data_IF_423162513575
#
_entry.id   IF_423162513575
#
_cell.length_a   1.000
_cell.length_b   1.000
_cell.length_c   1.000
_cell.angle_alpha   90.00
_cell.angle_beta   90.00
_cell.angle_gamma   90.00
#
_symmetry.space_group_name_H-M   'P 1'
#
loop_
_entity.id
_entity.type
_entity.pdbx_description
1 polymer ?
#
# COMPACT_ATOMS: atom_id res chain seq x y z
N UNK A 1 -43.80 -88.34 18.07
CA UNK A 1 -42.32 -87.55 18.58
C UNK A 1 -42.03 -86.42 17.87
N UNK A 2 -42.35 -84.83 18.09
CA UNK A 2 -41.71 -83.55 18.61
C UNK A 2 -40.65 -83.31 17.55
N UNK A 3 -40.26 -82.32 17.62
CA UNK A 3 -40.69 -80.98 17.69
C UNK A 3 -39.56 -79.69 17.08
N UNK A 4 -40.09 -78.81 16.78
CA UNK A 4 -39.55 -76.94 16.85
C UNK A 4 -38.51 -77.08 16.24
N UNK A 5 -37.65 -75.74 15.84
CA UNK A 5 -38.38 -74.73 15.88
C UNK A 5 -37.84 -73.67 15.01
N UNK A 6 -38.66 -72.56 14.39
CA UNK A 6 -38.42 -71.37 13.53
C UNK A 6 -36.72 -70.76 13.16
N UNK A 7 -36.72 -69.92 12.13
CA UNK A 7 -36.06 -69.06 12.19
C UNK A 7 -36.24 -68.17 10.83
N UNK A 8 -37.14 -66.72 10.94
CA UNK A 8 -37.50 -65.69 9.67
C UNK A 8 -35.89 -64.97 10.19
N UNK A 9 -35.52 -64.10 9.37
CA UNK A 9 -34.56 -62.89 9.14
C UNK A 9 -35.05 -61.89 8.07
N UNK A 10 -35.60 -60.73 8.02
CA UNK A 10 -35.97 -59.79 7.26
C UNK A 10 -35.17 -58.90 6.81
N UNK A 11 -34.58 -58.42 6.43
CA UNK A 11 -33.97 -57.22 5.54
C UNK A 11 -33.24 -55.95 6.64
N UNK A 12 -32.30 -55.47 6.05
CA UNK A 12 -32.11 -54.21 6.05
C UNK A 12 -30.77 -54.05 5.53
N UNK A 13 -30.24 -53.22 4.14
CA UNK A 13 -29.72 -51.68 5.07
C UNK A 13 -29.23 -51.45 3.03
N UNK A 14 -30.14 -50.30 2.75
CA UNK A 14 -29.45 -49.20 2.12
C UNK A 14 -28.68 -48.14 2.40
N UNK A 15 -27.34 -48.32 2.06
CA UNK A 15 -25.80 -47.67 1.98
C UNK A 15 -26.47 -46.48 1.24
N UNK A 16 -26.37 -45.21 2.30
CA UNK A 16 -26.67 -43.93 2.54
C UNK A 16 -25.21 -43.08 1.62
N UNK A 17 -25.32 -42.36 1.03
CA UNK A 17 -24.16 -41.56 0.30
C UNK A 17 -23.31 -41.12 1.29
N UNK A 18 -22.10 -41.74 1.75
CA UNK A 18 -21.24 -40.79 2.39
C UNK A 18 -21.48 -39.53 2.13
N UNK A 19 -21.44 -38.51 3.14
CA UNK A 19 -21.22 -37.01 2.72
C UNK A 19 -19.63 -36.98 2.93
N UNK A 20 -19.18 -36.46 1.75
CA UNK A 20 -17.45 -36.33 1.74
C UNK A 20 -17.51 -34.75 2.45
N UNK A 21 -17.03 -34.36 3.46
CA UNK A 21 -16.63 -32.85 4.01
C UNK A 21 -16.64 -32.07 2.30
N UNK A 22 -16.97 -31.25 2.09
CA UNK A 22 -17.08 -30.35 1.50
C UNK A 22 -15.99 -29.01 2.13
N UNK A 23 -14.46 -29.86 1.58
CA UNK A 23 -13.94 -29.11 1.79
C UNK A 23 -13.75 -27.41 1.15
N UNK A 24 -14.48 -26.53 1.90
CA UNK A 24 -14.41 -25.18 1.85
C UNK A 24 -13.02 -24.64 1.70
N UNK A 25 -12.30 -24.37 0.58
CA UNK A 25 -11.09 -23.64 0.91
C UNK A 25 -11.50 -22.70 1.26
N UNK A 26 -10.68 -21.81 2.31
CA UNK A 26 -10.96 -20.50 2.57
C UNK A 26 -10.01 -19.56 1.63
N UNK A 27 -11.07 -18.49 1.35
CA UNK A 27 -10.49 -17.66 0.53
C UNK A 27 -9.91 -16.86 0.69
N UNK A 28 -8.63 -16.93 -0.07
CA UNK A 28 -7.14 -15.88 -0.02
C UNK A 28 -7.69 -14.67 0.37
N UNK A 29 -7.24 -13.89 0.86
CA UNK A 29 -6.98 -12.35 1.20
C UNK A 29 -7.31 -11.23 -0.31
N UNK A 30 -6.09 -11.69 -1.15
CA UNK A 30 -5.90 -10.66 -2.67
C UNK A 30 -7.71 -11.45 -3.10
N UNK A 31 -8.11 -12.61 -3.23
CA UNK A 31 -9.17 -13.07 -4.17
C UNK A 31 -10.62 -12.14 -3.47
N UNK A 32 -10.89 -12.50 -2.10
CA UNK A 32 -11.30 -11.56 -1.27
C UNK A 32 -11.38 -10.32 -1.88
N UNK A 33 -10.76 -9.84 -1.91
CA UNK A 33 -10.03 -8.08 -2.14
C UNK A 33 -11.04 -7.93 -3.40
N UNK A 34 -10.45 -8.77 -4.33
CA UNK A 34 -10.43 -8.21 -5.98
C UNK A 34 -12.43 -8.63 -6.31
N UNK A 35 -12.78 -9.29 -5.38
CA UNK A 35 -14.44 -9.79 -5.76
C UNK A 35 -15.15 -8.30 -5.25
N UNK A 36 -14.45 -8.02 -4.22
CA UNK A 36 -15.31 -6.74 -3.36
C UNK A 36 -14.93 -5.22 -3.91
N UNK A 37 -13.72 -5.31 -4.53
CA UNK A 37 -13.18 -4.33 -5.19
C UNK A 37 -14.14 -4.00 -6.63
N UNK A 38 -14.60 -4.99 -7.31
CA UNK A 38 -15.15 -5.28 -8.52
C UNK A 38 -17.02 -4.79 -8.12
N UNK A 39 -17.09 -5.56 -6.86
CA UNK A 39 -18.69 -5.11 -6.20
C UNK A 39 -18.62 -3.93 -6.22
N UNK A 40 -17.68 -2.89 -5.57
CA UNK A 40 -17.96 -1.18 -5.29
C UNK A 40 -17.90 -0.93 -6.98
N UNK A 41 -17.20 -0.75 -7.57
CA UNK A 41 -16.72 -0.32 -9.10
C UNK A 41 -18.36 -0.70 -9.41
N UNK A 42 -19.12 -2.05 -9.49
CA UNK A 42 -19.80 -2.07 -10.26
C UNK A 42 -21.14 -1.04 -9.51
N UNK A 43 -21.81 -1.11 -8.12
CA UNK A 43 -22.05 0.08 -7.37
C UNK A 43 -21.81 1.34 -7.36
N UNK A 44 -20.46 1.59 -7.93
CA UNK A 44 -20.23 2.86 -8.28
C UNK A 44 -19.82 3.88 -7.02
N UNK A 45 -19.57 3.01 -5.68
CA UNK A 45 -19.09 3.59 -5.16
C UNK A 45 -17.86 3.49 -4.73
N UNK A 46 -16.85 2.89 -5.54
CA UNK A 46 -15.32 3.31 -6.20
C UNK A 46 -15.72 3.85 -7.74
N UNK A 47 -15.07 4.53 -7.73
CA UNK A 47 -14.31 5.67 -9.26
C UNK A 47 -13.45 4.69 -9.48
N UNK A 48 -13.21 3.40 -10.49
CA UNK A 48 -12.11 3.58 -11.09
C UNK A 48 -12.74 2.69 -12.73
N UNK A 49 -11.71 3.01 -13.52
CA UNK A 49 -11.82 2.53 -15.12
C UNK A 49 -10.04 1.95 -15.16
N UNK A 50 -9.73 0.70 -16.22
CA UNK A 50 -8.70 0.57 -15.98
C UNK A 50 -8.02 1.55 -17.06
N UNK A 51 -7.10 1.80 -17.10
CA UNK A 51 -6.28 2.78 -17.90
C UNK A 51 -4.59 1.91 -18.47
N UNK A 52 -4.26 1.82 -19.07
CA UNK A 52 -2.80 1.33 -19.09
C UNK A 52 -1.72 2.59 -18.76
N UNK A 53 -0.63 2.28 -17.88
CA UNK A 53 0.11 3.26 -17.78
C UNK A 53 0.69 3.91 -18.93
N UNK A 54 0.87 5.66 -18.87
CA UNK A 54 1.59 6.17 -20.01
C UNK A 54 3.33 6.38 -19.31
N UNK A 55 4.62 5.59 -20.00
CA UNK A 55 6.14 4.99 -19.93
C UNK A 55 6.89 6.27 -20.37
N UNK A 56 7.37 6.97 -19.64
CA UNK A 56 8.62 8.00 -20.31
C UNK A 56 9.87 7.13 -19.97
N UNK A 57 10.64 7.41 -21.06
CA UNK A 57 11.82 7.24 -20.31
C UNK A 57 12.28 8.26 -20.04
N UNK A 58 12.98 7.91 -18.87
CA UNK A 58 13.94 8.88 -17.85
C UNK A 58 15.55 8.59 -17.73
N UNK A 59 16.30 8.81 -17.18
CA UNK A 59 17.59 8.61 -16.31
C UNK A 59 17.30 9.07 -14.92
N UNK A 60 17.89 8.05 -13.91
CA UNK A 60 18.47 6.88 -14.09
C UNK A 60 17.44 6.18 -14.48
N UNK A 61 16.32 6.43 -13.88
CA UNK A 61 15.18 5.48 -13.82
C UNK A 61 13.99 5.58 -15.09
N UNK A 62 13.55 5.18 -15.67
CA UNK A 62 12.13 4.52 -16.56
C UNK A 62 10.94 5.66 -15.49
N UNK A 63 10.07 6.71 -16.10
CA UNK A 63 8.65 7.06 -15.32
C UNK A 63 7.56 6.43 -15.64
N UNK A 64 6.74 5.84 -14.76
CA UNK A 64 5.08 5.53 -15.25
C UNK A 64 4.14 6.73 -14.43
N UNK A 65 3.59 6.98 -15.37
CA UNK A 65 2.51 7.76 -15.25
C UNK A 65 1.03 7.16 -15.07
N UNK A 66 0.13 6.74 -13.81
CA UNK A 66 -1.14 6.12 -13.71
C UNK A 66 -1.91 7.83 -13.76
N UNK A 67 -3.02 7.42 -14.58
CA UNK A 67 -4.14 8.79 -14.52
C UNK A 67 -5.18 8.30 -14.32
N UNK A 68 -5.89 8.47 -13.05
CA UNK A 68 -6.69 8.24 -12.38
C UNK A 68 -7.82 9.44 -12.01
N UNK A 69 -9.05 9.66 -12.52
CA UNK A 69 -10.02 10.54 -12.50
C UNK A 69 -10.67 10.71 -11.19
N UNK A 70 -10.67 9.65 -10.02
CA UNK A 70 -11.07 9.69 -9.23
C UNK A 70 -10.15 10.17 -8.00
N UNK A 71 -8.59 11.23 -8.19
CA UNK A 71 -7.91 11.69 -7.43
C UNK A 71 -8.77 13.27 -7.63
N UNK A 72 -9.62 13.18 -8.65
CA UNK A 72 -9.98 14.81 -8.85
C UNK A 72 -10.88 14.51 -7.49
N UNK A 73 -11.32 13.70 -6.99
CA UNK A 73 -12.10 14.00 -5.89
C UNK A 73 -11.71 13.55 -4.49
N UNK A 74 -10.38 12.79 -4.38
CA UNK A 74 -9.16 12.93 -3.23
C UNK A 74 -9.31 14.25 -2.37
N UNK A 75 -10.32 13.90 -1.09
CA UNK A 75 -9.73 15.30 -0.17
C UNK A 75 -8.40 15.45 -0.03
N UNK A 76 -7.74 16.56 -0.17
CA UNK A 76 -6.61 17.02 -0.07
C UNK A 76 -6.96 18.25 1.16
N UNK A 77 -6.16 17.75 2.84
CA UNK A 77 -5.61 18.87 4.24
C UNK A 77 -4.55 19.61 3.66
N UNK A 78 -4.64 20.86 3.53
CA UNK A 78 -3.52 21.56 3.21
C UNK A 78 -2.40 20.79 4.81
N UNK A 79 -1.02 21.34 4.49
CA UNK A 79 -0.21 20.92 5.30
C UNK A 79 0.04 21.78 7.15
N UNK A 80 -0.88 23.24 6.68
CA UNK A 80 -0.72 23.81 7.71
C UNK A 80 -2.08 23.64 8.75
N UNK A 81 -2.87 22.82 8.28
CA UNK A 81 -3.84 22.51 9.38
C UNK A 81 -4.13 21.33 9.76
N UNK A 82 -2.75 20.35 8.88
CA UNK A 82 -2.49 19.03 9.79
C UNK A 82 -1.39 19.15 11.54
N UNK A 83 -0.47 20.11 10.99
CA UNK A 83 -0.26 20.60 12.12
C UNK A 83 -0.74 21.23 13.50
N UNK A 84 -1.80 21.52 12.85
CA UNK A 84 -2.91 21.55 14.11
C UNK A 84 -3.23 19.85 15.02
N UNK A 85 -3.60 19.39 16.28
CA UNK A 85 -3.92 18.72 16.76
C UNK A 85 -5.08 18.67 16.26
N UNK A 86 -5.87 17.46 15.33
CA UNK A 86 -7.39 17.67 15.82
C UNK A 86 -8.19 17.81 17.04
N UNK A 87 -9.10 17.72 16.56
CA UNK A 87 -9.98 17.77 18.14
C UNK A 87 -9.88 16.33 18.65
N UNK A 88 -9.73 16.35 20.15
CA UNK A 88 -10.18 14.59 20.56
C UNK A 88 -11.18 13.89 19.92
N UNK A 89 -11.99 14.48 19.29
CA UNK A 89 -13.14 13.77 18.94
C UNK A 89 -13.66 13.86 17.51
N UNK A 90 -12.53 14.88 16.43
CA UNK A 90 -12.73 13.90 15.26
C UNK A 90 -12.69 12.78 14.56
N UNK A 91 -13.83 12.04 14.53
CA UNK A 91 -14.36 10.90 13.57
C UNK A 91 -12.81 10.85 12.21
N UNK A 92 -12.12 9.57 12.34
CA UNK A 92 -11.32 9.04 11.18
C UNK A 92 -12.46 9.66 10.74
N UNK A 93 -11.09 10.06 9.15
CA UNK A 93 -11.84 9.92 7.61
C UNK A 93 -12.33 9.18 6.85
N UNK A 94 -12.16 7.98 7.68
CA UNK A 94 -12.27 6.60 6.98
C UNK A 94 -13.83 5.94 7.67
N UNK A 95 -14.47 6.62 8.85
CA UNK A 95 -15.62 6.70 9.44
C UNK A 95 -16.70 6.36 8.64
N UNK A 96 -17.21 7.18 8.00
CA UNK A 96 -18.30 7.56 6.61
C UNK A 96 -18.13 6.24 5.81
N UNK A 97 -17.00 5.56 4.96
CA UNK A 97 -17.54 4.74 4.16
C UNK A 97 -18.01 3.84 4.16
N UNK A 98 -18.83 3.18 3.67
CA UNK A 98 -19.66 1.88 3.50
C UNK A 98 -19.02 0.65 4.15
N UNK A 99 -19.59 -0.04 5.13
CA UNK A 99 -18.49 -1.27 5.51
C UNK A 99 -18.35 -1.87 4.64
N UNK A 100 -18.45 -2.30 3.37
CA UNK A 100 -18.34 -2.92 2.16
C UNK A 100 -16.52 -2.20 1.64
N UNK A 101 -16.07 -1.59 2.43
CA UNK A 101 -14.91 -1.06 1.78
C UNK A 101 -14.25 -1.95 2.74
N UNK A 102 -14.16 -2.55 3.76
CA UNK A 102 -13.00 -2.85 5.14
C UNK A 102 -13.58 -4.29 4.50
N UNK A 103 -12.15 -4.81 4.73
CA UNK A 103 -11.22 -6.70 4.04
C UNK A 103 -11.31 -6.80 5.39
N UNK A 104 -10.53 -6.52 5.98
CA UNK A 104 -10.54 -7.30 7.83
C UNK A 104 -9.70 -6.08 8.97
N UNK A 105 -9.84 -6.85 9.84
CA UNK A 105 -9.00 -6.00 11.39
C UNK A 105 -7.65 -6.54 11.21
N UNK A 106 -6.94 -6.10 11.42
CA UNK A 106 -5.33 -6.81 11.28
C UNK A 106 -4.75 -6.32 12.66
N UNK A 107 -5.20 -7.20 13.56
CA UNK A 107 -4.95 -7.10 15.23
C UNK A 107 -6.08 -6.18 15.89
N UNK A 108 -5.26 -5.90 16.70
CA UNK A 108 -6.55 -4.99 17.39
C UNK A 108 -6.51 -3.40 16.93
N UNK A 109 -5.01 -2.88 16.53
CA UNK A 109 -4.98 -1.87 16.28
C UNK A 109 -5.08 -1.29 15.02
N UNK A 110 -5.53 -2.22 13.92
CA UNK A 110 -5.47 -1.38 12.66
C UNK A 110 -6.80 -2.24 11.63
N UNK A 111 -7.12 -1.71 10.92
CA UNK A 111 -8.02 -1.55 9.60
C UNK A 111 -7.56 -1.95 8.50
N UNK A 112 -7.55 -2.95 7.36
CA UNK A 112 -7.52 -2.93 6.33
C UNK A 112 -8.51 -2.70 5.35
N UNK A 113 -8.61 -1.89 4.20
CA UNK A 113 -9.67 -1.77 3.32
C UNK A 113 -9.34 -1.42 2.03
N UNK A 114 -10.26 -1.28 1.35
CA UNK A 114 -10.22 -0.36 -0.30
C UNK A 114 -9.56 0.71 -0.12
N UNK A 115 -8.98 1.24 -0.85
CA UNK A 115 -8.65 2.99 -1.29
C UNK A 115 -10.52 3.14 -2.27
N UNK A 116 -10.44 4.04 -1.86
CA UNK A 116 -11.93 4.65 -2.26
C UNK A 116 -11.55 5.52 -3.87
N UNK A 117 -9.60 5.44 -3.96
CA UNK A 117 -9.30 6.97 -4.59
C UNK A 117 -8.54 5.83 -5.54
N UNK A 118 -8.45 4.82 -6.11
CA UNK A 118 -7.82 3.81 -6.54
C UNK A 118 -7.27 4.05 -7.55
N UNK A 119 -5.85 3.93 -8.23
CA UNK A 119 -4.87 4.41 -9.19
C UNK A 119 -4.60 2.99 -9.80
N UNK A 120 -4.84 1.70 -9.31
CA UNK A 120 -4.88 0.44 -9.85
C UNK A 120 -5.71 -0.49 -8.87
N UNK A 121 -6.21 -1.55 -10.12
CA UNK A 121 -7.08 -1.58 -9.08
C UNK A 121 -6.38 -3.14 -7.60
N UNK A 122 -7.42 -3.48 -7.16
CA UNK A 122 -7.16 -3.18 -5.38
C UNK A 122 -5.89 -2.88 -4.69
N UNK A 123 -6.36 -1.47 -4.21
CA UNK A 123 -5.13 -0.39 -3.53
C UNK A 123 -5.82 -0.33 -2.27
N UNK A 124 -5.41 -0.65 -1.39
CA UNK A 124 -5.48 -1.01 -0.14
C UNK A 124 -5.28 0.52 0.88
N UNK A 125 -5.50 0.72 1.86
CA UNK A 125 -5.21 1.85 2.85
C UNK A 125 -5.43 0.32 3.88
N UNK A 126 -4.19 0.89 5.43
CA UNK A 126 -4.28 0.12 6.38
C UNK A 126 -4.25 1.38 7.34
N UNK A 127 -5.11 1.36 8.03
CA UNK A 127 -5.00 2.90 8.92
C UNK A 127 -5.30 2.07 10.81
N UNK A 128 -4.37 2.99 11.38
CA UNK A 128 -5.13 2.47 12.63
C UNK A 128 -6.60 3.05 13.19
N UNK A 129 -6.97 2.53 14.58
CA UNK A 129 -8.21 2.21 14.61
C UNK A 129 -8.49 3.65 15.01
N UNK A 130 -7.69 4.15 16.61
CA UNK A 130 -7.43 4.94 17.24
C UNK A 130 -6.42 6.23 15.97
N UNK A 131 -7.39 7.58 16.00
CA UNK A 131 -6.58 8.63 15.67
C UNK A 131 -4.69 8.74 16.19
N UNK A 132 -3.82 8.66 15.12
CA UNK A 132 -3.01 9.06 14.97
C UNK A 132 -1.92 9.91 14.10
N UNK A 133 -1.45 10.49 14.24
CA UNK A 133 -0.77 11.74 13.30
C UNK A 133 0.15 10.55 12.19
N UNK A 134 -0.28 10.96 11.12
CA UNK A 134 0.25 10.90 10.01
C UNK A 134 1.75 11.62 9.83
N UNK A 135 2.35 13.02 10.46
CA UNK A 135 3.63 13.40 10.38
C UNK A 135 4.39 12.66 11.75
N UNK A 136 4.01 11.89 12.35
CA UNK A 136 4.81 11.07 13.09
C UNK A 136 5.50 10.20 12.45
N UNK A 137 6.51 9.19 12.77
CA UNK A 137 7.22 7.93 12.50
C UNK A 137 6.04 6.64 13.04
N UNK A 138 6.12 5.82 11.94
CA UNK A 138 5.45 4.32 12.37
C UNK A 138 5.95 3.76 13.21
N UNK A 139 5.10 2.86 14.35
CA UNK A 139 5.50 2.44 15.09
C UNK A 139 5.28 0.66 15.05
N UNK A 140 6.15 -0.15 16.21
CA UNK A 140 6.49 -1.27 16.01
C UNK A 140 4.99 -2.48 15.58
N UNK A 141 3.57 -1.96 15.88
CA UNK A 141 2.67 -2.45 15.82
C UNK A 141 1.94 -2.14 14.16
N UNK A 142 2.34 -0.59 14.02
CA UNK A 142 1.93 0.04 12.55
C UNK A 142 2.83 -0.69 11.65
N UNK A 143 3.88 -1.36 11.45
CA UNK A 143 5.05 -2.60 10.62
C UNK A 143 4.76 -3.58 10.48
N UNK A 144 4.06 -4.29 11.84
CA UNK A 144 3.84 -5.69 12.13
C UNK A 144 2.71 -5.89 11.32
N UNK A 145 1.53 -4.77 11.41
CA UNK A 145 0.18 -5.00 10.92
C UNK A 145 0.32 -4.87 9.82
N UNK A 146 1.37 -3.63 8.78
CA UNK A 146 2.27 -4.21 7.30
C UNK A 146 2.58 -4.89 6.83
N UNK A 147 3.89 -5.57 7.56
CA UNK A 147 4.01 -7.16 6.72
C UNK A 147 3.09 -8.16 7.13
N UNK A 148 2.35 -8.48 7.81
CA UNK A 148 1.59 -9.34 8.26
C UNK A 148 0.34 -9.53 6.89
N UNK A 149 0.12 -8.33 6.59
CA UNK A 149 -0.73 -8.30 5.36
C UNK A 149 0.10 -8.13 3.91
N UNK A 150 1.06 -7.53 4.09
CA UNK A 150 2.33 -7.69 2.77
C UNK A 150 2.86 -9.38 2.46
N UNK A 151 3.15 -9.93 3.56
CA UNK A 151 3.79 -11.34 3.35
C UNK A 151 2.37 -12.23 3.03
N UNK A 152 0.96 -11.91 3.24
CA UNK A 152 0.04 -12.73 2.75
C UNK A 152 -0.42 -12.65 1.61
N UNK A 153 -0.13 -11.74 0.41
CA UNK A 153 -0.30 -11.10 -0.48
C UNK A 153 -0.07 -12.37 -1.50
N UNK A 154 -1.14 -12.87 -2.25
CA UNK A 154 -0.16 -13.91 -3.46
C UNK A 154 0.68 -13.09 -4.49
N UNK A 155 0.36 -12.34 -4.92
CA UNK A 155 1.12 -11.54 -5.77
C UNK A 155 1.99 -10.69 -5.41
N UNK A 156 3.14 -9.78 -5.52
CA UNK A 156 4.53 -9.07 -5.10
C UNK A 156 3.37 -7.97 -5.41
N UNK A 157 2.95 -7.05 -4.15
CA UNK A 157 2.95 -5.94 -3.77
C UNK A 157 4.33 -4.96 -3.03
N UNK A 158 3.79 -4.04 -2.88
CA UNK A 158 4.76 -2.83 -2.05
C UNK A 158 4.09 -2.11 -1.20
N UNK A 159 4.11 -2.15 0.16
CA UNK A 159 3.57 -1.15 0.77
C UNK A 159 4.62 0.58 0.88
N UNK A 160 3.78 1.48 0.69
CA UNK A 160 4.11 2.78 1.09
C UNK A 160 3.56 3.39 2.41
N UNK A 161 4.50 4.10 3.22
CA UNK A 161 4.28 5.42 3.89
C UNK A 161 4.52 6.37 3.96
N UNK A 162 3.88 7.25 3.94
CA UNK A 162 4.24 8.85 3.60
C UNK A 162 4.29 10.06 4.85
N UNK A 163 5.52 9.78 5.75
CA UNK A 163 5.54 10.61 6.83
C UNK A 163 6.01 11.69 6.94
N UNK A 164 5.41 12.87 8.06
CA UNK A 164 6.07 13.85 8.19
C UNK A 164 5.06 14.83 7.04
N UNK A 165 5.51 16.23 7.92
CA UNK A 165 4.77 17.33 6.79
C UNK A 165 4.92 17.22 5.39
N UNK A 166 6.45 16.72 4.62
CA UNK A 166 6.51 16.81 3.53
C UNK A 166 6.49 15.51 2.73
N UNK A 167 5.71 14.72 3.63
CA UNK A 167 6.08 12.96 3.17
C UNK A 167 5.03 12.96 1.73
N UNK A 168 3.96 13.36 1.83
CA UNK A 168 2.84 13.88 0.59
C UNK A 168 2.03 13.02 0.93
N UNK A 169 1.46 12.70 2.14
CA UNK A 169 0.19 12.06 2.77
C UNK A 169 -1.35 12.37 2.38
N UNK A 170 -2.34 12.12 1.86
CA UNK A 170 -3.03 12.69 1.44
C UNK A 170 -4.59 13.28 3.00
N UNK A 171 -4.36 12.10 3.99
CA UNK A 171 -4.99 12.06 5.26
C UNK A 171 -4.08 12.34 5.98
N UNK A 172 -4.37 12.92 8.03
CA UNK A 172 -3.72 13.16 8.38
C UNK A 172 -3.96 12.17 9.19
N UNK A 173 -4.25 11.43 9.53
CA UNK A 173 -4.70 10.54 10.20
C UNK A 173 -3.34 8.93 9.44
N UNK A 174 -2.80 8.56 10.43
CA UNK A 174 -2.03 7.34 10.24
C UNK A 174 -2.28 6.05 9.56
N UNK A 175 -1.60 6.26 8.34
CA UNK A 175 -2.22 5.03 6.75
C UNK A 175 -1.16 4.63 6.59
N UNK A 176 -0.51 3.69 6.10
CA UNK A 176 -0.26 3.26 5.32
C UNK A 176 -0.89 2.51 3.90
N UNK A 177 0.18 2.49 2.68
CA UNK A 177 -0.69 2.02 1.35
C UNK A 177 -0.43 0.68 0.88
N UNK A 178 -0.86 -0.01 0.53
CA UNK A 178 -0.67 -0.72 -0.04
C UNK A 178 -0.86 -1.18 -1.93
N UNK A 179 -0.22 -1.57 -2.94
CA UNK A 179 -0.65 -1.36 -3.95
C UNK A 179 0.09 -2.67 -4.41
N UNK A 180 -0.68 -3.60 -5.85
CA UNK A 180 0.22 -4.16 -6.51
C UNK A 180 1.73 -3.59 -7.00
N UNK A 181 2.44 -4.44 -6.83
CA UNK A 181 3.87 -3.83 -7.47
C UNK A 181 3.88 -4.53 -9.38
N UNK A 182 4.04 -3.65 -9.68
CA UNK A 182 4.18 -3.85 -11.44
C UNK A 182 5.23 -4.86 -11.62
N UNK A 183 4.76 -5.80 -12.55
CA UNK A 183 5.56 -6.86 -13.00
C UNK A 183 6.86 -6.44 -14.01
N UNK A 184 7.96 -6.78 -13.21
CA UNK A 184 8.99 -6.57 -14.13
C UNK A 184 9.57 -5.92 -15.28
N UNK A 185 9.05 -6.37 -16.28
CA UNK A 185 8.79 -6.27 -17.25
C UNK A 185 8.16 -5.30 -17.99
N UNK A 186 7.28 -4.81 -17.20
CA UNK A 186 6.25 -3.49 -16.89
C UNK A 186 7.00 -2.16 -16.28
N UNK A 187 7.59 -2.15 -15.52
CA UNK A 187 8.06 -1.01 -14.67
C UNK A 187 9.23 -1.53 -13.64
N UNK A 188 10.39 -1.43 -13.37
CA UNK A 188 11.41 -1.64 -11.89
C UNK A 188 11.65 -0.83 -11.32
N UNK A 189 11.38 -1.06 -10.23
CA UNK A 189 11.74 -0.08 -9.39
C UNK A 189 13.40 -0.10 -9.14
N UNK A 190 14.21 1.21 -8.84
CA UNK A 190 15.57 1.49 -9.09
C UNK A 190 16.22 0.74 -8.27
N UNK A 191 16.15 -0.16 -7.32
CA UNK A 191 16.72 -1.26 -6.31
C UNK A 191 17.06 -2.09 -7.41
N UNK A 192 15.80 -3.01 -8.24
CA UNK A 192 15.89 -3.89 -8.59
C UNK A 192 16.71 -4.13 -9.86
N UNK A 193 16.75 -3.12 -9.95
CA UNK A 193 17.74 -2.73 -11.84
C UNK A 193 18.96 -2.83 -11.59
N UNK A 194 19.38 -1.18 -10.38
CA UNK A 194 20.97 -1.45 -10.23
C UNK A 194 21.43 -2.24 -8.80
N UNK A 195 20.61 -2.88 -8.29
CA UNK A 195 21.19 -3.60 -6.87
C UNK A 195 21.03 -2.83 -5.59
N UNK A 196 21.64 -2.87 -4.09
CA UNK A 196 21.65 -2.15 -3.93
C UNK A 196 23.37 -2.60 -3.15
N UNK A 197 24.12 -1.74 -2.96
CA UNK A 197 25.38 -1.22 -2.71
C UNK A 197 25.51 -0.53 -1.88
N UNK A 198 26.71 -1.00 -0.28
CA UNK A 198 26.62 0.21 0.52
C UNK A 198 25.21 0.46 1.03
N UNK A 199 24.05 0.25 1.34
CA UNK A 199 22.93 0.94 1.79
C UNK A 199 22.19 1.88 1.05
N UNK A 200 22.36 1.65 -0.40
CA UNK A 200 22.14 2.62 -1.22
C UNK A 200 22.32 2.01 -2.81
N UNK A 201 21.14 3.11 -3.47
CA UNK A 201 21.39 2.32 -5.14
C UNK A 201 22.19 3.38 -5.70
N UNK A 202 22.82 2.91 -7.10
CA UNK A 202 23.96 3.85 -6.97
C UNK A 202 22.91 4.92 -8.23
N UNK A 203 23.23 6.04 -8.92
CA UNK A 203 22.84 7.05 -10.14
C UNK A 203 21.34 7.89 -9.46
N UNK A 204 20.93 7.89 -8.40
CA UNK A 204 19.51 8.36 -7.79
C UNK A 204 19.99 10.11 -7.46
N UNK A 205 19.25 10.45 -8.07
CA UNK A 205 19.46 11.99 -7.88
C UNK A 205 19.08 12.81 -6.88
N UNK A 206 18.55 12.00 -5.38
CA UNK A 206 18.19 12.11 -4.17
C UNK A 206 18.65 11.71 -3.02
N UNK A 207 18.90 11.81 -2.26
CA UNK A 207 19.17 11.16 -0.72
C UNK A 207 17.82 9.83 -0.26
N UNK A 208 18.80 9.02 -0.29
CA UNK A 208 17.69 7.79 0.36
C UNK A 208 18.79 6.53 1.30
N UNK A 209 18.62 5.88 1.74
CA UNK A 209 18.94 4.56 2.29
C UNK A 209 17.87 3.40 2.29
N UNK A 210 18.47 2.34 1.66
CA UNK A 210 17.88 1.08 1.43
C UNK A 210 18.75 -0.50 2.01
N UNK A 211 17.76 -0.64 2.81
CA UNK A 211 18.23 -2.64 3.22
C UNK A 211 17.69 -3.48 2.42
N UNK A 212 18.51 -4.82 2.14
CA UNK A 212 17.99 -5.68 1.99
C UNK A 212 17.07 -6.72 3.22
N UNK A 213 15.90 -7.08 3.04
CA UNK A 213 15.74 -7.88 4.13
C UNK A 213 16.08 -9.67 4.22
N UNK A 214 16.04 -9.79 5.16
CA UNK A 214 15.89 -11.70 5.28
C UNK A 214 14.51 -12.25 4.35
N UNK A 215 14.69 -13.18 3.45
CA UNK A 215 13.40 -14.20 3.45
C UNK A 215 12.59 -14.39 4.18
N UNK A 216 13.07 -14.39 5.87
CA UNK A 216 12.19 -14.91 6.66
C UNK A 216 12.05 -13.90 7.77
N UNK A 217 12.27 -12.28 7.51
CA UNK A 217 12.00 -11.04 8.20
C UNK A 217 11.15 -11.45 8.98
N UNK A 218 11.13 -11.28 10.69
CA UNK A 218 9.93 -11.02 11.35
C UNK A 218 9.44 -9.91 11.42
N UNK A 219 8.19 -9.35 12.09
CA UNK A 219 8.00 -8.01 12.21
C UNK A 219 8.95 -7.32 13.25
N UNK A 220 9.62 -7.88 14.00
CA UNK A 220 10.46 -7.05 14.84
C UNK A 220 11.92 -6.16 14.30
N UNK A 221 12.20 -7.24 13.26
CA UNK A 221 13.35 -7.28 12.46
C UNK A 221 12.92 -6.20 11.11
N UNK A 222 12.01 -6.22 10.59
CA UNK A 222 11.16 -5.15 9.79
C UNK A 222 11.08 -3.57 10.61
N UNK A 223 10.95 -3.95 11.91
CA UNK A 223 10.79 -2.52 12.88
C UNK A 223 12.07 -2.00 12.53
N UNK A 224 12.95 -2.99 13.63
CA UNK A 224 14.26 -2.48 13.41
C UNK A 224 15.23 -2.05 12.33
N UNK A 225 14.71 -2.40 11.14
CA UNK A 225 15.23 -2.06 9.92
C UNK A 225 14.56 -0.73 9.40
N UNK A 226 13.24 -0.40 10.14
CA UNK A 226 12.91 0.91 9.60
C UNK A 226 13.63 1.92 10.90
N UNK A 227 13.55 2.12 11.69
CA UNK A 227 14.50 3.20 12.41
C UNK A 227 15.29 2.94 11.86
N UNK A 228 16.57 2.25 12.22
CA UNK A 228 17.70 1.83 11.66
C UNK A 228 17.81 2.94 10.40
N UNK A 229 17.08 2.76 9.43
CA UNK A 229 16.80 3.47 8.14
C UNK A 229 16.61 4.80 8.76
N UNK A 230 15.39 5.32 9.43
CA UNK A 230 15.01 6.50 9.48
C UNK A 230 16.50 7.32 10.47
N UNK A 231 17.26 6.37 11.13
CA UNK A 231 19.10 7.28 11.70
C UNK A 231 19.56 7.60 10.55
N UNK A 232 19.77 6.66 9.57
CA UNK A 232 20.71 6.55 8.33
C UNK A 232 20.15 7.89 7.43
N UNK A 233 18.75 8.00 7.73
CA UNK A 233 18.70 9.24 6.78
C UNK A 233 18.42 10.43 6.90
N UNK A 234 18.49 10.54 8.60
CA UNK A 234 18.37 11.91 9.54
C UNK A 234 17.07 12.26 9.28
N UNK A 235 16.53 11.57 9.20
CA UNK A 235 14.97 11.22 9.91
C UNK A 235 14.88 11.34 11.30
N UNK A 236 14.60 12.50 12.29
CA UNK A 236 14.29 12.80 13.57
C UNK A 236 13.72 13.79 13.77
N UNK A 237 13.38 14.32 15.31
CA UNK A 237 12.34 14.96 15.80
C UNK A 237 12.55 16.52 15.10
N UNK A 238 13.72 16.65 14.78
CA UNK A 238 13.46 18.39 13.65
C UNK A 238 12.48 18.13 12.24
N UNK A 239 12.59 17.24 11.45
CA UNK A 239 11.64 16.69 10.49
C UNK A 239 11.61 15.33 10.17
N UNK A 240 10.46 14.55 10.91
CA UNK A 240 10.00 13.41 10.34
C UNK A 240 9.60 13.09 8.52
N UNK A 241 10.04 14.12 8.03
CA UNK A 241 9.33 13.63 6.59
C UNK A 241 10.06 12.78 5.67
N UNK A 242 9.53 11.80 5.54
CA UNK A 242 9.80 10.48 4.65
C UNK A 242 9.31 9.92 3.55
N UNK A 243 9.46 9.49 2.78
CA UNK A 243 8.67 8.20 2.55
C UNK A 243 9.42 6.44 2.38
N UNK A 244 8.63 5.53 2.88
CA UNK A 244 8.84 4.17 3.14
C UNK A 244 8.43 3.64 2.24
N UNK A 245 9.54 2.92 1.28
CA UNK A 245 8.93 2.26 0.29
C UNK A 245 9.31 0.86 0.91
N UNK A 246 8.47 -0.70 0.98
CA UNK A 246 8.70 -1.48 1.96
C UNK A 246 8.10 -2.82 0.53
N UNK A 247 8.98 -3.67 0.27
CA UNK A 247 8.90 -5.21 -0.27
C UNK A 247 9.58 -5.80 0.42
N UNK A 248 8.89 -7.44 -0.08
CA UNK A 248 9.63 -8.20 0.54
C UNK A 248 10.64 -9.00 1.10
N UNK A 249 11.45 -8.12 -0.25
CA UNK A 249 13.04 -8.32 -0.04
C UNK A 249 14.02 -7.39 0.49
N UNK A 250 13.44 -5.90 0.49
CA UNK A 250 13.90 -4.60 0.96
C UNK A 250 13.09 -3.84 1.48
N UNK A 251 13.58 -2.70 1.80
CA UNK A 251 13.19 -1.36 2.36
C UNK A 251 13.71 -0.26 2.45
N UNK A 252 13.48 0.95 2.03
CA UNK A 252 13.96 2.21 1.72
C UNK A 252 13.24 2.77 2.56
N UNK A 253 14.09 4.15 2.89
CA UNK A 253 13.50 5.25 3.29
C UNK A 253 14.34 6.20 2.24
N UNK A 254 13.39 7.30 1.81
CA UNK A 254 13.51 8.43 1.08
C UNK A 254 13.42 9.90 1.87
N UNK A 255 14.08 10.68 2.60
CA UNK A 255 13.78 12.08 3.17
C UNK A 255 13.64 12.88 2.43
N UNK A 256 12.67 13.80 2.75
CA UNK A 256 11.33 14.40 1.83
C UNK A 256 11.83 16.03 1.83
N UNK A 257 12.15 16.41 0.62
CA UNK A 257 12.14 17.83 0.83
C UNK A 257 10.92 19.28 0.90
N UNK A 258 9.82 18.55 -0.14
CA UNK A 258 8.65 19.33 -0.12
C UNK A 258 7.68 17.64 -0.45
N UNK A 259 5.95 18.30 -0.52
CA UNK A 259 5.11 17.17 -0.12
C UNK A 259 4.56 17.34 -1.95
N UNK A 260 4.56 18.84 -2.40
CA UNK A 260 4.03 19.83 -3.31
C UNK A 260 4.42 21.00 -3.85
N UNK A 261 4.41 21.10 -5.13
CA UNK A 261 4.58 22.43 -5.38
C UNK A 261 4.18 23.26 -6.51
N UNK A 262 3.76 24.12 -6.94
CA UNK A 262 3.05 25.12 -8.36
C UNK A 262 2.65 23.96 -9.32
N UNK A 263 1.71 23.82 -9.93
CA UNK A 263 1.36 22.94 -11.35
C UNK A 263 1.79 21.36 -10.82
N UNK A 264 2.22 21.00 -9.86
CA UNK A 264 2.10 19.54 -10.03
C UNK A 264 1.92 19.72 -8.32
N UNK A 265 0.80 18.55 -8.54
CA UNK A 265 0.11 18.07 -7.00
C UNK A 265 0.80 17.22 -6.01
N UNK A 266 0.35 16.45 -5.25
CA UNK A 266 1.17 15.93 -4.18
C UNK A 266 2.21 14.84 -4.79
N UNK A 267 3.44 14.64 -4.54
CA UNK A 267 4.47 13.67 -4.81
C UNK A 267 4.17 12.55 -3.38
N UNK A 268 4.37 11.14 -3.28
CA UNK A 268 4.24 10.57 -2.91
C UNK A 268 5.85 9.40 -2.25
N UNK A 269 5.38 8.64 -2.27
CA UNK A 269 6.74 7.03 -2.13
C UNK A 269 6.62 6.73 -3.09
N UNK A 270 5.27 6.15 -3.92
CA UNK A 270 5.23 5.49 -5.37
C UNK A 270 5.57 6.17 -6.27
N UNK A 271 5.75 7.94 -6.28
CA UNK A 271 6.32 8.26 -7.35
C UNK A 271 7.90 8.90 -7.44
N UNK A 272 8.18 8.86 -5.82
CA UNK A 272 9.20 9.07 -5.91
C UNK A 272 10.25 7.41 -6.47
N UNK A 273 9.58 6.42 -6.56
CA UNK A 273 10.12 5.04 -7.51
C UNK A 273 9.67 5.08 -8.24
N UNK A 274 9.38 5.87 -9.38
CA UNK A 274 9.21 6.12 -10.54
C UNK A 274 7.66 5.80 -10.63
N UNK A 275 6.66 5.36 -10.23
CA UNK A 275 5.12 5.48 -10.14
C UNK A 275 4.50 6.78 -9.53
N UNK A 276 4.44 7.81 -10.87
CA UNK A 276 3.23 9.28 -10.76
C UNK A 276 2.17 8.98 -10.56
N UNK A 277 1.04 9.26 -10.04
CA UNK A 277 -0.11 9.12 -9.76
C UNK A 277 -0.81 10.25 -9.80
N UNK A 278 -1.70 10.46 -11.17
CA UNK A 278 -2.41 12.16 -11.46
C UNK A 278 -3.34 11.90 -11.87
N UNK A 279 -4.56 13.37 -12.24
CA UNK A 279 -6.22 12.97 -12.08
C UNK A 279 -6.45 13.43 -13.72
N UNK A 280 -5.55 13.07 -14.57
CA UNK A 280 -5.87 13.74 -15.30
C UNK A 280 -4.80 13.94 -16.83
N UNK A 281 -5.07 13.74 -18.47
CA UNK A 281 -4.44 13.76 -19.13
C UNK A 281 -3.58 15.04 -19.03
N UNK A 282 -4.11 16.56 -18.90
CA UNK A 282 -3.69 17.51 -18.45
C UNK A 282 -2.57 17.84 -17.68
N UNK A 283 -2.67 16.68 -16.78
CA UNK A 283 -1.76 17.32 -15.82
C UNK A 283 -0.48 16.45 -16.17
N UNK A 284 -0.52 15.69 -17.10
CA UNK A 284 0.37 15.02 -17.76
C UNK A 284 1.52 15.68 -18.65
N UNK A 285 0.55 16.49 -19.01
CA UNK A 285 1.21 17.22 -20.40
C UNK A 285 1.75 18.60 -19.18
N UNK A 286 1.37 19.32 -18.29
CA UNK A 286 2.10 19.93 -17.40
C UNK A 286 3.29 19.05 -17.10
N UNK A 287 3.52 18.05 -16.35
CA UNK A 287 4.74 17.08 -16.44
C UNK A 287 5.78 17.08 -16.96
N UNK A 288 5.31 17.06 -18.47
CA UNK A 288 6.06 17.10 -19.86
C UNK A 288 6.88 18.22 -19.86
N UNK A 289 5.94 19.30 -19.89
CA UNK A 289 6.15 20.93 -20.44
C UNK A 289 7.01 21.73 -19.47
N UNK A 290 7.11 21.16 -17.97
CA UNK A 290 7.61 21.57 -17.14
C UNK A 290 9.20 21.23 -17.17
N UNK A 291 9.99 19.94 -17.66
CA UNK A 291 10.90 20.10 -18.18
C UNK A 291 11.22 18.72 -18.16
N UNK A 292 12.56 17.47 -17.91
CA UNK A 292 12.60 16.76 -17.07
C UNK A 292 12.13 16.35 -16.10
N UNK A 293 11.64 15.14 -16.04
CA UNK A 293 10.16 14.78 -15.06
C UNK A 293 10.94 14.40 -14.08
N UNK A 294 12.61 13.20 -14.33
CA UNK A 294 13.36 13.22 -12.99
C UNK A 294 13.92 14.27 -12.64
N UNK A 295 14.66 15.64 -13.23
CA UNK A 295 14.83 16.82 -12.20
C UNK A 295 14.19 17.27 -11.68
N UNK A 296 12.44 17.05 -12.12
CA UNK A 296 11.64 17.62 -11.10
C UNK A 296 11.15 16.56 -10.04
N UNK A 297 11.43 15.77 -10.01
CA UNK A 297 11.01 14.74 -9.16
C UNK A 297 12.03 14.35 -8.22
N UNK A 298 13.51 14.39 -8.49
CA UNK A 298 14.51 14.70 -7.78
C UNK A 298 14.45 16.14 -6.20
N UNK A 299 13.52 17.28 -6.57
CA UNK A 299 13.10 18.56 -5.96
C UNK A 299 12.81 17.85 -4.85
N UNK A 300 12.02 16.73 -4.96
CA UNK A 300 11.37 16.59 -3.69
C UNK A 300 12.01 15.79 -3.05
N UNK A 301 12.86 15.35 -2.91
CA UNK A 301 13.69 14.67 -2.07
C UNK A 301 14.95 15.51 -1.53
N UNK A 302 15.33 14.91 -0.44
CA UNK A 302 16.41 15.43 -0.01
C UNK A 302 17.93 15.25 -0.80
N UNK A 303 18.34 16.49 -1.42
CA UNK A 303 19.97 16.55 -2.23
C UNK A 303 20.98 15.76 -1.77
N UNK A 304 21.79 14.84 -2.72
CA UNK A 304 23.25 14.51 -2.08
C UNK A 304 24.12 15.53 -1.57
#
# INVERSE_FOLDING_TARGET
MLKLQRGHQLSTSQLSPSLQPKITMKEGLEAKALRQFDALVEKGDVIYSHRDPVHVPAKPFNIQFRIASSLTKKPQIPIKDAEKKPPVNKASPFANDPPEFVIEHVGPDHTLRLNKFCVVRTQFILHCNEFKPQIEPLEAVDLAAGWSVLTRMESEYLLIYNGGLQGGWSLPHRHMQLLPRPPRDVHNLFPDIYGIENGRVPNIPFQHVVRRLPASATAEEVYETYTDLLAAAGVDENDYSHNLVLVKDWMMIIPRSRASQEGIKIVNAAAMVGMIWIPSDEVLDLWLQSGNPMETLARYGKPW
#
